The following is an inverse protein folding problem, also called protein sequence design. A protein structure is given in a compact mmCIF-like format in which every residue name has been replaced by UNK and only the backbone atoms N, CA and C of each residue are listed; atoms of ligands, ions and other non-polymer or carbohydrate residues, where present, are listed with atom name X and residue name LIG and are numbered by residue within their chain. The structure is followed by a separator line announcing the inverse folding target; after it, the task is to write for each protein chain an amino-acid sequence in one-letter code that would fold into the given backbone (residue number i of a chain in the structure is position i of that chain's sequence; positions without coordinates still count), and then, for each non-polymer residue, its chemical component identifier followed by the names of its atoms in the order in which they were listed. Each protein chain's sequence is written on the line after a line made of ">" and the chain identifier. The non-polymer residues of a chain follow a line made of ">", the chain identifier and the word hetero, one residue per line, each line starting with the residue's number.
data_IF_588806940733
#
_entry.id   IF_588806940733
#
_cell.length_a   1.000
_cell.length_b   1.000
_cell.length_c   1.000
_cell.angle_alpha   90.00
_cell.angle_beta   90.00
_cell.angle_gamma   90.00
#
_symmetry.space_group_name_H-M   'P 1'
#
loop_
_entity.id
_entity.type
_entity.pdbx_description
1 polymer ?
#
# COMPACT_ATOMS: atom_id res chain seq x y z
N UNK A 1 -11.39 -6.95 -41.16
CA UNK A 1 -10.06 -7.72 -40.56
C UNK A 1 -10.57 -8.34 -39.52
N UNK A 2 -11.00 -9.38 -39.40
CA UNK A 2 -10.98 -10.12 -38.10
C UNK A 2 -9.30 -9.94 -37.15
N UNK A 3 -9.25 -9.84 -36.19
CA UNK A 3 -8.16 -9.89 -35.18
C UNK A 3 -7.85 -11.32 -34.96
N UNK A 4 -6.49 -11.74 -35.35
CA UNK A 4 -6.43 -13.17 -35.13
C UNK A 4 -6.55 -13.85 -34.15
N UNK A 5 -6.87 -15.62 -33.73
CA UNK A 5 -7.47 -16.08 -33.60
C UNK A 5 -6.51 -15.94 -32.07
N UNK A 6 -4.81 -16.02 -32.14
CA UNK A 6 -3.84 -16.19 -31.61
C UNK A 6 -3.21 -14.37 -31.23
N UNK A 7 -3.77 -13.51 -31.84
CA UNK A 7 -3.44 -12.28 -31.10
C UNK A 7 -4.65 -12.05 -29.88
N UNK A 8 -5.43 -12.39 -30.41
CA UNK A 8 -6.65 -12.59 -28.84
C UNK A 8 -6.19 -13.38 -27.33
N UNK A 9 -5.64 -14.40 -28.23
CA UNK A 9 -4.96 -15.66 -27.05
C UNK A 9 -3.94 -14.67 -26.26
N UNK A 10 -2.82 -13.97 -26.73
CA UNK A 10 -2.12 -13.04 -26.18
C UNK A 10 -2.45 -12.62 -25.30
N UNK A 11 -3.06 -11.43 -25.99
CA UNK A 11 -3.92 -10.38 -25.19
C UNK A 11 -4.46 -10.77 -24.04
N UNK A 12 -5.64 -11.64 -23.67
CA UNK A 12 -6.19 -12.39 -22.86
C UNK A 12 -5.50 -12.93 -21.65
N UNK A 13 -4.24 -13.86 -22.51
CA UNK A 13 -3.39 -14.57 -21.32
C UNK A 13 -2.47 -13.29 -20.51
N UNK A 14 -1.98 -12.24 -21.28
CA UNK A 14 -1.41 -11.09 -20.34
C UNK A 14 -2.21 -10.22 -19.15
N UNK A 15 -3.44 -10.33 -19.59
CA UNK A 15 -4.61 -9.99 -18.69
C UNK A 15 -4.92 -10.64 -17.25
N UNK A 16 -4.93 -12.35 -18.17
CA UNK A 16 -4.36 -12.99 -16.41
C UNK A 16 -3.40 -13.29 -15.91
N UNK A 17 -2.77 -13.17 -16.40
CA UNK A 17 -1.37 -13.16 -15.89
C UNK A 17 -1.16 -11.81 -14.78
N UNK A 18 -1.51 -9.96 -15.60
CA UNK A 18 -1.70 -9.10 -14.50
C UNK A 18 -2.27 -9.54 -13.74
N UNK A 19 -3.71 -10.10 -13.66
CA UNK A 19 -4.55 -10.21 -12.75
C UNK A 19 -4.09 -11.20 -11.59
N UNK A 20 -3.13 -12.10 -11.82
CA UNK A 20 -2.38 -12.91 -10.82
C UNK A 20 -1.39 -12.30 -10.30
N UNK A 21 -0.38 -12.09 -10.82
CA UNK A 21 0.50 -11.48 -10.19
C UNK A 21 -0.05 -10.04 -9.15
N UNK A 22 -1.29 -8.96 -9.53
CA UNK A 22 -1.51 -8.30 -8.93
C UNK A 22 -2.03 -8.93 -7.71
N UNK A 23 -3.25 -9.94 -7.77
CA UNK A 23 -3.51 -10.79 -6.32
C UNK A 23 -2.90 -11.34 -5.47
N UNK A 24 -0.89 -11.69 -6.08
CA UNK A 24 0.19 -12.14 -5.81
C UNK A 24 0.57 -11.19 -4.95
N UNK A 25 1.38 -10.00 -5.42
CA UNK A 25 2.06 -9.63 -5.02
C UNK A 25 1.05 -8.31 -3.90
N UNK A 26 0.14 -7.59 -4.20
CA UNK A 26 -0.51 -7.16 -3.43
C UNK A 26 -1.69 -8.02 -2.45
N UNK A 27 -2.01 -8.86 -2.48
CA UNK A 27 -2.15 -9.76 -1.28
C UNK A 27 -1.53 -10.94 -0.60
N UNK A 28 -0.99 -11.78 -1.96
CA UNK A 28 -0.51 -13.21 -1.14
C UNK A 28 0.86 -13.03 -1.13
N UNK A 29 2.01 -12.26 -1.06
CA UNK A 29 2.87 -11.61 -0.24
C UNK A 29 3.09 -11.19 0.82
N UNK A 30 2.26 -9.89 1.37
CA UNK A 30 1.87 -9.19 2.49
C UNK A 30 1.19 -10.26 3.41
N UNK A 31 -0.04 -10.91 2.63
CA UNK A 31 -0.63 -12.22 3.77
C UNK A 31 0.38 -13.10 4.31
N UNK A 32 1.13 -14.01 3.46
CA UNK A 32 2.12 -14.69 4.06
C UNK A 32 2.87 -14.05 4.81
N UNK A 33 3.73 -12.86 4.01
CA UNK A 33 4.43 -12.50 5.41
C UNK A 33 4.06 -12.09 7.29
N UNK A 34 2.95 -11.94 6.81
CA UNK A 34 2.17 -11.71 8.12
C UNK A 34 2.19 -13.01 9.11
N UNK A 35 1.27 -13.91 8.20
CA UNK A 35 1.49 -15.52 8.48
C UNK A 35 2.40 -15.91 9.56
N UNK A 36 3.53 -15.76 8.73
CA UNK A 36 5.06 -16.40 9.03
C UNK A 36 5.58 -16.52 10.22
N UNK A 37 5.41 -14.95 10.71
CA UNK A 37 5.32 -14.10 11.97
C UNK A 37 4.71 -14.51 12.99
N UNK A 38 5.47 -15.24 13.86
CA UNK A 38 4.80 -16.23 15.01
C UNK A 38 4.86 -15.27 16.13
N UNK A 39 4.20 -15.06 16.99
CA UNK A 39 4.19 -14.44 18.61
C UNK A 39 5.51 -15.51 19.13
N UNK A 40 6.37 -14.79 19.83
CA UNK A 40 7.94 -15.44 20.47
C UNK A 40 7.64 -16.34 21.59
N UNK A 41 6.29 -16.73 21.78
CA UNK A 41 5.90 -17.31 23.52
C UNK A 41 5.78 -18.74 23.13
N UNK A 42 5.77 -20.09 22.31
CA UNK A 42 5.08 -21.48 22.25
C UNK A 42 5.18 -22.10 23.13
N UNK A 43 5.88 -21.71 24.47
CA UNK A 43 5.69 -22.51 25.87
C UNK A 43 5.19 -21.78 26.56
N UNK A 44 4.54 -20.59 26.73
CA UNK A 44 3.90 -19.66 27.68
C UNK A 44 2.42 -19.73 27.91
N UNK A 45 1.81 -19.96 28.90
CA UNK A 45 0.49 -20.46 28.94
C UNK A 45 -0.23 -18.97 29.37
N UNK A 46 -0.96 -18.69 28.52
CA UNK A 46 -1.91 -17.40 28.61
C UNK A 46 -0.79 -15.93 28.44
N UNK A 47 -0.34 -16.08 27.65
CA UNK A 47 0.99 -14.61 27.57
C UNK A 47 -0.22 -13.61 26.69
N UNK A 48 0.14 -12.37 27.38
CA UNK A 48 -0.22 -11.20 26.85
C UNK A 48 0.42 -11.02 25.41
N UNK A 49 -0.19 -10.61 24.64
CA UNK A 49 0.18 -10.01 23.26
C UNK A 49 0.33 -8.38 22.73
N UNK A 50 1.25 -8.09 22.67
CA UNK A 50 1.05 -6.56 22.26
C UNK A 50 2.15 -6.52 21.15
N UNK A 51 1.64 -5.89 19.86
CA UNK A 51 1.98 -5.72 18.75
C UNK A 51 2.51 -4.37 18.70
N UNK A 52 3.64 -3.53 18.91
CA UNK A 52 4.65 -2.80 18.32
C UNK A 52 4.75 -1.82 17.14
N UNK A 53 4.28 -1.11 16.67
CA UNK A 53 4.35 -0.31 15.90
C UNK A 53 5.31 0.86 15.80
N UNK A 54 6.10 1.47 14.91
CA UNK A 54 6.96 2.66 14.67
C UNK A 54 6.97 3.31 13.60
N UNK A 55 6.84 4.90 14.05
CA UNK A 55 6.99 5.93 12.85
C UNK A 55 6.13 5.36 11.29
N UNK A 56 4.35 5.21 11.81
CA UNK A 56 3.47 5.38 10.60
C UNK A 56 3.82 6.78 9.41
N UNK A 57 4.41 7.50 9.94
CA UNK A 57 4.56 9.14 9.36
C UNK A 57 3.70 9.38 8.08
N UNK A 58 2.30 8.93 8.32
CA UNK A 58 1.27 9.47 7.23
C UNK A 58 1.54 10.99 6.36
N UNK A 59 1.57 10.82 5.51
CA UNK A 59 2.44 11.79 4.16
C UNK A 59 1.42 12.81 4.18
N UNK A 60 1.17 13.38 4.45
CA UNK A 60 0.17 15.39 4.37
C UNK A 60 0.96 15.61 2.43
N UNK A 61 -0.14 16.89 2.74
CA UNK A 61 0.44 17.60 1.43
C UNK A 61 1.68 18.42 1.15
N UNK A 62 1.91 18.54 2.63
CA UNK A 62 3.25 19.49 2.55
C UNK A 62 4.35 18.42 2.85
N UNK A 63 4.34 17.40 3.06
CA UNK A 63 5.41 16.16 3.06
C UNK A 63 6.39 16.41 2.22
N UNK A 64 5.78 16.28 0.79
CA UNK A 64 7.01 16.38 -0.50
C UNK A 64 6.27 17.63 -1.43
N UNK A 65 6.56 18.69 -0.54
CA UNK A 65 5.91 19.76 -1.73
C UNK A 65 6.19 20.27 -2.80
N UNK A 66 7.99 19.95 -2.96
CA UNK A 66 8.81 19.50 -4.30
C UNK A 66 8.49 19.30 -5.64
N UNK A 67 7.54 18.25 -5.72
CA UNK A 67 6.90 17.21 -5.96
C UNK A 67 5.27 17.69 -7.40
N UNK A 68 5.31 18.71 -6.69
CA UNK A 68 4.15 19.09 -7.55
C UNK A 68 2.76 18.02 -7.34
N UNK A 69 1.82 18.92 -7.27
CA UNK A 69 0.18 18.29 -6.39
C UNK A 69 -0.03 17.10 -7.02
N UNK A 70 0.17 16.83 -8.07
CA UNK A 70 -0.61 15.35 -8.59
C UNK A 70 0.50 14.37 -8.08
N UNK A 71 1.73 14.45 -8.20
CA UNK A 71 2.94 13.92 -7.89
C UNK A 71 2.71 13.29 -6.51
N UNK A 72 2.52 14.59 -5.37
CA UNK A 72 2.42 14.45 -3.71
C UNK A 72 0.98 13.87 -3.56
N UNK A 73 -0.51 13.91 -4.12
CA UNK A 73 -1.12 13.06 -4.55
C UNK A 73 -1.21 11.91 -4.57
N UNK A 74 -0.68 11.43 -5.34
CA UNK A 74 -0.49 10.67 -5.63
C UNK A 74 1.00 9.37 -4.94
N UNK A 75 1.50 9.87 -4.42
CA UNK A 75 2.34 9.60 -3.16
C UNK A 75 1.49 9.29 -2.02
N UNK A 76 0.69 10.08 -1.50
CA UNK A 76 -0.39 10.13 -1.07
C UNK A 76 -1.61 8.50 -0.69
N UNK A 77 -1.70 8.75 -1.89
CA UNK A 77 -2.69 7.51 -1.85
C UNK A 77 -2.01 6.16 -1.83
N UNK A 78 -0.79 5.97 -2.79
CA UNK A 78 0.06 4.80 -3.07
C UNK A 78 0.68 4.09 -1.32
N UNK A 79 0.60 5.45 -0.58
CA UNK A 79 1.04 5.42 1.42
C UNK A 79 0.35 4.58 1.85
N UNK A 80 -0.36 5.40 1.64
CA UNK A 80 -1.72 4.91 2.40
C UNK A 80 -2.62 3.61 2.29
N UNK A 81 -2.65 3.42 0.98
CA UNK A 81 -2.87 2.05 0.51
C UNK A 81 -1.57 0.99 0.98
N UNK A 82 -0.42 0.97 1.02
CA UNK A 82 0.70 0.83 1.44
C UNK A 82 0.32 0.05 3.03
N UNK A 83 -0.15 1.34 4.35
CA UNK A 83 0.20 1.55 5.43
C UNK A 83 -1.07 0.47 5.41
N UNK A 84 -2.57 0.53 5.00
CA UNK A 84 -3.97 -0.57 5.03
C UNK A 84 -3.62 -1.80 4.75
N UNK A 85 -3.00 -2.29 3.94
CA UNK A 85 -2.12 -3.65 3.91
C UNK A 85 -1.49 -3.86 5.13
N UNK A 86 -0.54 -3.36 5.30
CA UNK A 86 0.32 -3.64 6.44
C UNK A 86 0.03 -3.78 7.96
N UNK A 87 -1.35 -3.34 7.78
CA UNK A 87 -2.13 -3.27 9.13
C UNK A 87 -3.06 -4.08 9.63
N UNK A 88 -3.09 -4.94 10.04
CA UNK A 88 -4.33 -6.07 11.00
C UNK A 88 -4.23 -6.71 12.18
N UNK A 89 -4.25 -5.56 12.93
CA UNK A 89 -4.77 -5.82 14.72
C UNK A 89 -4.26 -5.88 15.74
N UNK A 90 -4.49 -5.30 16.68
CA UNK A 90 -3.80 -5.23 18.50
C UNK A 90 -2.94 -3.91 18.27
N UNK A 91 -2.21 -3.09 18.92
CA UNK A 91 -1.35 -2.14 18.72
C UNK A 91 -0.80 -1.30 20.04
N UNK A 92 0.57 -0.84 20.29
CA UNK A 92 1.46 0.14 20.64
C UNK A 92 1.91 0.72 19.95
N UNK A 93 1.70 2.01 19.43
CA UNK A 93 2.43 3.08 18.66
C UNK A 93 3.36 4.03 19.17
N UNK A 94 4.93 3.46 18.58
CA UNK A 94 6.20 4.47 19.41
C UNK A 94 6.59 5.50 18.43
N UNK A 95 5.43 6.77 18.50
CA UNK A 95 5.26 7.57 17.82
C UNK A 95 5.48 8.05 16.63
N UNK A 96 5.73 9.41 16.01
CA UNK A 96 5.52 9.46 14.55
C UNK A 96 4.42 9.28 13.50
N UNK A 97 3.28 9.11 14.38
CA UNK A 97 1.89 8.83 13.48
C UNK A 97 1.83 9.59 12.50
N UNK A 98 2.05 10.95 12.40
CA UNK A 98 1.34 11.95 11.46
C UNK A 98 3.00 12.54 11.29
N UNK A 99 3.62 12.78 9.56
CA UNK A 99 4.83 13.54 9.15
C UNK A 99 4.99 15.05 9.53
N UNK A 100 3.39 15.81 10.07
CA UNK A 100 3.77 17.18 10.10
C UNK A 100 2.59 17.23 11.01
N UNK A 101 2.81 16.68 11.74
CA UNK A 101 1.46 17.33 13.27
C UNK A 101 1.73 18.16 13.83
N UNK A 102 3.10 18.35 14.30
CA UNK A 102 3.67 19.48 14.69
C UNK A 102 3.46 21.04 13.89
N UNK A 103 3.36 20.91 12.56
CA UNK A 103 3.11 22.23 11.89
C UNK A 103 1.80 23.00 11.74
N UNK A 104 1.85 24.24 11.94
CA UNK A 104 1.28 25.02 11.34
C UNK A 104 0.18 24.82 10.70
N UNK A 105 -1.30 24.53 10.70
CA UNK A 105 -2.43 24.03 9.89
C UNK A 105 -3.54 24.85 10.31
N UNK A 106 -4.59 24.96 9.52
CA UNK A 106 -5.71 24.79 9.60
C UNK A 106 -6.79 23.59 10.42
N UNK A 107 -7.51 24.10 11.18
CA UNK A 107 -7.98 22.86 12.51
C UNK A 107 -8.45 21.66 11.44
N UNK A 108 -9.36 22.73 10.36
CA UNK A 108 -9.99 21.62 9.46
C UNK A 108 -9.45 20.47 9.13
N UNK A 109 -8.40 20.91 8.98
CA UNK A 109 -7.03 20.40 7.95
C UNK A 109 -6.59 19.34 8.81
N UNK A 110 -6.53 20.06 10.16
CA UNK A 110 -5.63 18.77 11.03
C UNK A 110 -6.79 17.49 11.20
N UNK A 111 -8.02 17.78 11.34
CA UNK A 111 -9.24 17.15 11.66
C UNK A 111 -8.93 15.34 10.67
N UNK A 112 -9.02 16.53 9.19
CA UNK A 112 -8.87 15.77 8.02
C UNK A 112 -8.11 14.56 7.87
N UNK A 113 -6.76 15.29 8.53
CA UNK A 113 -5.30 14.43 8.81
C UNK A 113 -5.13 13.18 9.92
N UNK A 114 -5.67 13.49 11.06
CA UNK A 114 -6.52 12.31 11.64
C UNK A 114 -7.43 11.77 11.59
N UNK A 115 -8.38 11.73 10.72
CA UNK A 115 -9.16 11.08 10.36
C UNK A 115 -8.70 10.23 9.39
N UNK A 116 -8.03 10.50 8.42
CA UNK A 116 -7.23 9.54 7.59
C UNK A 116 -6.04 9.02 8.45
N UNK A 117 -5.48 9.09 9.18
CA UNK A 117 -4.73 8.16 10.09
C UNK A 117 -5.80 7.16 10.84
N UNK A 118 -6.98 7.68 11.40
CA UNK A 118 -7.67 6.44 12.12
C UNK A 118 -8.84 5.39 10.91
N UNK A 119 -9.02 5.98 10.08
CA UNK A 119 -8.99 5.39 9.14
C UNK A 119 -8.09 4.17 8.10
N UNK A 120 -6.79 4.29 8.66
CA UNK A 120 -6.08 3.71 8.11
C UNK A 120 -5.58 2.61 8.76
N UNK A 121 -5.30 3.35 10.08
CA UNK A 121 -5.07 2.29 11.21
C UNK A 121 -6.50 2.09 12.03
N UNK A 122 -7.78 1.60 11.61
CA UNK A 122 -8.92 1.21 12.33
C UNK A 122 -8.86 0.08 12.98
N UNK A 123 -8.82 -0.04 14.26
CA UNK A 123 -9.15 -0.83 15.20
C UNK A 123 -10.38 -1.26 15.30
N UNK A 124 -10.79 -2.72 15.95
CA UNK A 124 -11.75 -3.79 16.14
C UNK A 124 -12.06 -3.12 17.48
N UNK A 125 -12.67 -2.78 17.90
CA UNK A 125 -13.97 -2.20 18.99
C UNK A 125 -13.55 -3.42 20.42
N UNK A 126 -13.33 -2.77 21.41
CA UNK A 126 -12.55 -3.37 22.64
C UNK A 126 -11.16 -3.90 22.43
N UNK A 127 -10.53 -3.73 21.50
CA UNK A 127 -9.51 -3.76 21.31
C UNK A 127 -8.36 -2.34 22.11
N UNK A 128 -7.57 -1.95 23.08
CA UNK A 128 -7.42 -0.79 23.75
C UNK A 128 -6.00 -0.86 22.67
N UNK A 129 -5.67 0.69 22.25
CA UNK A 129 -4.59 1.43 21.55
C UNK A 129 -3.99 1.95 22.64
N UNK A 130 -2.40 2.38 22.33
CA UNK A 130 -1.40 3.16 23.19
C UNK A 130 -0.32 4.05 21.94
N UNK A 131 -0.46 4.90 22.49
CA UNK A 131 0.12 5.88 21.68
C UNK A 131 1.27 6.62 22.56
N UNK A 132 2.57 7.16 21.69
CA UNK A 132 3.69 7.86 22.05
C UNK A 132 3.79 8.97 21.02
N UNK A 133 3.84 9.98 21.98
CA UNK A 133 4.27 11.04 20.81
C UNK A 133 5.70 11.12 20.37
N UNK A 134 5.63 11.65 18.99
CA UNK A 134 7.26 11.72 18.20
C UNK A 134 7.48 13.05 17.93
N UNK A 135 8.64 13.04 17.02
CA UNK A 135 8.92 14.64 17.25
C UNK A 135 8.12 15.14 15.94
N UNK A 136 7.84 14.26 14.93
CA UNK A 136 6.73 14.78 13.69
C UNK A 136 5.10 15.22 14.65
N UNK A 137 5.06 14.44 15.61
CA UNK A 137 3.78 14.80 16.04
C UNK A 137 3.35 16.16 17.20
N UNK A 138 4.72 16.05 17.72
CA UNK A 138 4.50 17.27 18.78
C UNK A 138 5.37 18.49 18.61
N UNK A 139 6.28 17.95 17.81
CA UNK A 139 8.01 18.86 17.44
C UNK A 139 8.87 18.69 19.02
N UNK A 140 10.27 19.09 18.52
CA UNK A 140 10.97 18.94 19.62
C UNK A 140 11.42 20.45 19.92
N UNK A 141 10.78 21.10 20.98
CA UNK A 141 11.86 22.57 21.61
C UNK A 141 10.87 23.95 20.51
N UNK A 142 11.28 24.72 20.41
CA UNK A 142 10.31 26.17 20.12
C UNK A 142 10.58 26.17 18.92
N UNK A 143 9.60 26.54 17.94
CA UNK A 143 9.81 26.98 16.19
C UNK A 143 8.92 27.96 15.79
N UNK A 144 9.06 29.04 15.06
CA UNK A 144 8.11 29.62 14.56
C UNK A 144 6.84 29.12 13.31
N UNK A 145 7.48 27.76 12.85
CA UNK A 145 7.42 27.01 11.87
C UNK A 145 6.42 26.07 12.72
N UNK A 146 6.38 25.40 14.42
CA UNK A 146 5.45 24.95 14.56
C UNK A 146 4.15 25.56 15.34
N UNK A 147 3.25 24.97 15.42
CA UNK A 147 1.96 25.23 15.57
C UNK A 147 2.15 25.23 17.37
N UNK A 148 1.36 26.50 17.91
CA UNK A 148 1.39 26.42 19.73
C UNK A 148 0.47 25.41 19.63
N UNK A 149 -0.59 24.84 19.55
CA UNK A 149 -1.85 24.10 19.35
C UNK A 149 -1.00 22.35 19.06
N UNK A 150 -0.11 22.33 18.83
CA UNK A 150 0.66 21.13 18.67
C UNK A 150 0.18 20.16 19.53
N UNK A 151 0.55 20.58 20.69
CA UNK A 151 0.38 19.25 21.85
C UNK A 151 -0.84 19.09 22.15
N UNK A 152 -1.96 20.23 22.24
CA UNK A 152 -3.33 20.18 22.47
C UNK A 152 -3.96 19.44 21.52
N UNK A 153 -3.57 19.47 20.04
CA UNK A 153 -4.29 18.71 19.21
C UNK A 153 -4.04 16.94 19.36
N UNK A 154 -2.62 16.94 19.85
CA UNK A 154 -1.75 15.73 19.94
C UNK A 154 -2.58 14.92 20.90
N UNK A 155 -3.03 15.59 22.03
CA UNK A 155 -3.34 15.24 23.27
C UNK A 155 -5.11 15.05 23.35
N UNK A 156 -5.93 15.57 22.26
CA UNK A 156 -6.84 15.35 21.91
C UNK A 156 -7.79 13.93 21.50
N UNK A 157 -6.39 13.61 20.64
CA UNK A 157 -6.59 12.24 19.77
C UNK A 157 -5.87 11.39 19.98
N UNK A 158 -4.73 11.24 20.18
CA UNK A 158 -3.52 9.99 20.57
C UNK A 158 -3.56 10.07 22.17
N UNK A 159 -4.30 10.86 23.15
CA UNK A 159 -3.83 10.96 24.17
C UNK A 159 -3.21 11.20 24.72
N UNK A 160 -2.79 11.27 26.23
CA UNK A 160 -1.65 11.88 26.86
C UNK A 160 -0.27 11.17 27.01
N UNK A 161 0.91 11.88 26.30
CA UNK A 161 1.97 11.86 26.05
C UNK A 161 2.88 10.83 27.18
N UNK A 162 2.75 10.85 28.25
CA UNK A 162 3.45 10.07 29.30
C UNK A 162 2.67 9.78 29.89
N UNK A 163 2.26 8.47 30.07
CA UNK A 163 1.57 7.28 31.00
C UNK A 163 2.31 6.12 31.15
N UNK A 164 1.68 5.35 32.55
CA UNK A 164 1.98 4.17 33.05
C UNK A 164 0.78 3.29 32.76
N UNK A 165 1.02 1.98 32.50
CA UNK A 165 0.10 1.11 32.05
C UNK A 165 0.51 0.01 32.53
N UNK A 166 -0.14 -0.71 33.02
CA UNK A 166 0.14 -2.39 33.77
C UNK A 166 -0.31 -3.63 32.48
N UNK A 167 0.16 -4.13 32.58
CA UNK A 167 -0.70 -5.45 31.40
C UNK A 167 0.33 -6.41 31.66
N UNK A 168 -0.37 -7.33 31.87
CA UNK A 168 0.01 -8.82 32.90
C UNK A 168 1.44 -8.69 33.89
N UNK A 169 1.10 -8.01 34.44
CA UNK A 169 2.02 -7.16 35.75
C UNK A 169 3.26 -6.90 35.20
N UNK A 170 3.04 -6.57 33.88
CA UNK A 170 4.53 -5.29 33.66
C UNK A 170 4.10 -4.12 33.72
N UNK A 171 4.97 -3.03 34.33
CA UNK A 171 4.67 -1.47 33.93
C UNK A 171 5.38 -1.01 32.70
N UNK A 172 4.33 -0.47 32.16
CA UNK A 172 4.94 0.24 30.66
C UNK A 172 4.88 1.22 30.54
N UNK A 173 5.72 1.67 30.68
CA UNK A 173 6.60 3.62 30.79
C UNK A 173 6.44 3.66 29.13
N UNK A 174 5.48 4.93 28.91
CA UNK A 174 5.39 5.93 27.78
C UNK A 174 6.67 7.16 28.60
N UNK A 175 7.68 7.29 27.50
CA UNK A 175 8.74 8.59 27.66
C UNK A 175 8.37 9.29 26.65
N UNK A 176 8.20 10.46 27.02
CA UNK A 176 8.33 11.62 25.81
C UNK A 176 8.88 12.70 26.46
N UNK A 177 10.56 13.18 25.85
CA UNK A 177 11.40 14.09 26.36
C UNK A 177 10.72 15.25 26.84
N UNK A 178 9.32 15.81 26.16
CA UNK A 178 9.09 16.90 26.60
C UNK A 178 8.24 17.49 27.96
N UNK A 179 8.00 16.38 28.54
CA UNK A 179 7.19 16.38 30.11
C UNK A 179 8.34 15.94 30.72
N UNK A 180 9.17 17.03 31.37
CA UNK A 180 10.22 16.74 32.33
C UNK A 180 9.94 15.91 34.03
N UNK A 181 9.93 15.23 34.03
CA UNK A 181 10.39 15.04 35.81
C UNK A 181 9.22 14.50 36.91
N UNK A 182 7.73 14.52 36.75
CA UNK A 182 7.15 13.87 37.49
C UNK A 182 6.97 12.45 37.87
N UNK A 183 7.66 11.61 36.71
CA UNK A 183 7.32 10.38 36.63
C UNK A 183 8.32 9.50 37.20
N UNK A 184 9.57 9.89 37.85
CA UNK A 184 10.50 9.44 38.17
C UNK A 184 10.76 8.62 39.56
N UNK A 185 9.54 8.77 40.45
CA UNK A 185 9.58 9.07 41.69
C UNK A 185 8.99 7.67 42.02
N UNK A 186 7.92 6.87 41.29
CA UNK A 186 7.04 6.27 41.29
C UNK A 186 8.02 4.57 41.73
N UNK A 187 8.06 3.95 43.05
CA UNK A 187 8.59 2.49 43.14
C UNK A 187 7.36 1.56 42.77
N UNK A 188 8.36 0.94 41.79
CA UNK A 188 7.65 -0.07 40.95
C UNK A 188 7.69 -1.77 41.59
N UNK A 189 6.41 -2.57 41.62
CA UNK A 189 6.95 -3.86 42.00
C UNK A 189 7.01 -5.11 40.78
N UNK A 190 6.58 -4.53 39.78
CA UNK A 190 6.43 -5.30 38.85
C UNK A 190 8.08 -5.01 37.62
N UNK A 191 8.31 -6.24 36.96
CA UNK A 191 9.34 -5.43 36.19
C UNK A 191 8.72 -4.50 34.75
N UNK A 192 9.51 -3.82 34.42
CA UNK A 192 9.41 -2.88 33.96
C UNK A 192 10.06 -2.59 32.28
N UNK A 193 8.98 -2.21 31.21
CA UNK A 193 9.39 -1.97 30.21
C UNK A 193 9.04 -0.75 29.35
N UNK A 194 10.20 0.05 29.20
CA UNK A 194 10.72 1.73 28.73
C UNK A 194 9.76 1.66 27.32
N UNK A 195 8.91 2.02 27.00
CA UNK A 195 9.02 2.30 25.43
C UNK A 195 9.65 4.19 25.29
N UNK A 196 10.27 4.59 24.22
CA UNK A 196 10.62 6.15 23.73
C UNK A 196 10.38 5.99 22.63
N UNK A 197 9.58 7.45 22.31
CA UNK A 197 9.91 7.41 20.85
C UNK A 197 11.73 7.58 20.11
N UNK A 198 12.68 8.17 21.06
CA UNK A 198 13.53 8.72 20.58
C UNK A 198 14.36 7.77 21.05
N UNK A 199 15.08 7.08 20.42
CA UNK A 199 16.44 5.99 21.09
C UNK A 199 17.45 6.75 21.85
N UNK A 200 17.77 5.60 22.98
CA UNK A 200 18.79 5.99 24.27
C UNK A 200 19.92 6.69 23.62
N UNK A 201 20.78 7.12 24.41
CA UNK A 201 22.06 7.56 23.81
C UNK A 201 23.04 6.07 23.99
N UNK A 202 23.42 6.14 22.97
CA UNK A 202 24.97 4.77 22.89
C UNK A 202 25.86 5.94 21.85
N UNK A 203 27.03 4.94 22.14
CA UNK A 203 28.42 5.04 21.58
C UNK A 203 28.18 5.91 19.39
N UNK A 204 28.95 6.98 19.44
CA UNK A 204 28.65 6.88 18.16
C UNK A 204 29.69 6.12 17.21
N UNK A 205 28.80 5.79 16.38
CA UNK A 205 29.00 4.57 15.10
C UNK A 205 28.72 2.81 16.03
N UNK A 206 28.02 2.97 16.72
CA UNK A 206 27.96 1.54 17.23
C UNK A 206 27.21 0.89 16.31
N UNK A 207 27.38 -0.37 16.17
CA UNK A 207 26.61 -1.05 15.00
C UNK A 207 25.20 -1.69 15.80
N UNK A 208 23.91 -2.43 14.82
CA UNK A 208 22.76 -2.20 14.91
C UNK A 208 22.48 -3.71 15.18
N UNK A 209 23.15 -4.59 15.29
CA UNK A 209 23.04 -5.89 14.81
C UNK A 209 22.93 -6.60 13.38
N UNK A 210 22.61 -7.74 13.10
CA UNK A 210 22.37 -8.17 12.08
C UNK A 210 21.34 -7.38 11.06
N UNK A 211 20.06 -7.06 11.85
CA UNK A 211 18.71 -7.26 10.82
C UNK A 211 18.62 -5.40 10.69
N UNK A 212 19.73 -4.60 11.15
CA UNK A 212 19.60 -3.45 10.21
C UNK A 212 20.25 -3.72 8.79
N UNK A 213 19.34 -2.76 7.88
CA UNK A 213 19.56 -2.72 6.64
C UNK A 213 21.19 -1.47 6.40
N UNK A 214 21.11 -0.61 6.66
CA UNK A 214 22.23 0.59 6.90
C UNK A 214 22.21 1.45 7.96
N UNK A 215 24.02 1.14 7.84
CA UNK A 215 24.72 1.96 8.72
C UNK A 215 24.36 1.81 10.11
N UNK A 216 24.54 3.07 10.88
CA UNK A 216 24.86 2.84 12.44
C UNK A 216 23.46 4.41 12.79
N UNK A 217 23.21 4.39 14.16
CA UNK A 217 22.93 5.44 14.31
C UNK A 217 23.86 6.57 14.93
N UNK A 218 23.60 7.74 14.27
CA UNK A 218 25.10 8.54 14.74
C UNK A 218 24.13 10.09 15.03
N UNK A 219 25.05 10.52 16.13
CA UNK A 219 24.73 11.69 17.01
C UNK A 219 24.09 12.93 16.09
N UNK A 220 22.56 13.05 16.62
CA UNK A 220 22.04 14.47 15.28
C UNK A 220 21.33 15.19 16.18
N UNK A 221 20.76 16.75 15.81
CA UNK A 221 20.01 17.23 16.29
C UNK A 221 19.84 18.35 15.29
N UNK A 222 18.60 19.18 15.18
CA UNK A 222 18.59 20.03 14.61
C UNK A 222 17.03 20.31 14.81
N UNK A 223 16.18 21.52 13.96
CA UNK A 223 15.23 21.76 14.49
C UNK A 223 13.69 20.96 14.69
N UNK A 224 13.53 20.51 15.54
CA UNK A 224 12.24 20.21 15.89
C UNK A 224 12.73 18.21 15.52
N UNK A 225 14.09 17.95 15.48
CA UNK A 225 14.72 16.66 15.53
C UNK A 225 16.17 15.89 16.08
N UNK A 226 15.90 14.99 16.90
CA UNK A 226 17.50 14.23 17.43
C UNK A 226 17.47 12.74 17.08
N UNK A 227 18.36 12.62 16.91
CA UNK A 227 18.27 11.05 16.63
C UNK A 227 18.55 10.13 17.77
N UNK A 228 19.27 11.04 18.56
CA UNK A 228 19.31 10.43 20.05
C UNK A 228 19.10 10.98 21.30
N UNK A 229 18.34 10.37 22.58
CA UNK A 229 18.61 11.08 24.11
C UNK A 229 19.44 11.23 24.27
N UNK A 230 19.68 12.72 25.29
CA UNK A 230 21.23 12.78 25.54
C UNK A 230 21.60 11.61 26.76
N UNK A 231 23.30 11.89 26.74
CA UNK A 231 23.36 10.46 27.81
C UNK A 231 23.14 10.66 28.94
N UNK A 232 23.16 11.92 29.85
CA UNK A 232 22.46 11.92 30.92
C UNK A 232 21.06 11.65 31.03
N UNK A 233 20.08 11.78 30.07
CA UNK A 233 18.79 11.85 29.81
C UNK A 233 18.71 10.09 30.06
N UNK A 234 19.21 9.59 29.09
CA UNK A 234 19.48 8.30 28.96
C UNK A 234 19.75 7.41 30.39
N UNK A 235 21.00 8.24 30.75
CA UNK A 235 20.94 6.78 32.25
C UNK A 235 20.28 7.02 33.09
N UNK A 236 19.62 8.89 33.51
CA UNK A 236 18.56 8.75 34.14
C UNK A 236 17.23 7.92 34.33
N UNK A 237 17.14 7.71 33.07
CA UNK A 237 15.92 7.08 32.76
C UNK A 237 16.39 5.49 33.10
N UNK A 238 17.33 5.19 32.54
CA UNK A 238 17.74 3.23 32.86
C UNK A 238 17.86 3.43 34.67
N UNK A 239 18.23 4.47 35.13
CA UNK A 239 18.28 3.95 36.59
C UNK A 239 17.60 4.43 37.64
N UNK A 240 16.02 5.11 37.23
CA UNK A 240 15.37 5.26 37.73
C UNK A 240 14.50 4.21 37.28
N UNK A 241 14.27 3.94 36.38
CA UNK A 241 12.92 2.86 36.18
C UNK A 241 13.52 1.32 36.11
N UNK A 242 14.64 0.86 36.11
CA UNK A 242 15.32 -0.20 36.21
C UNK A 242 14.89 -1.22 34.99
N UNK A 243 14.37 -0.65 33.48
CA UNK A 243 14.01 -1.86 32.96
C UNK A 243 14.15 -3.02 32.35
N UNK A 244 13.79 -3.76 32.45
CA UNK A 244 13.93 -4.99 31.94
C UNK A 244 14.13 -5.26 29.71
N UNK A 245 13.44 -4.39 29.56
CA UNK A 245 13.39 -4.08 27.95
C UNK A 245 13.32 -2.47 27.88
N UNK A 246 13.92 -1.75 26.77
CA UNK A 246 13.37 -0.67 25.90
C UNK A 246 13.00 -0.73 24.46
N UNK A 247 11.87 -0.81 23.81
CA UNK A 247 11.47 -0.01 22.61
C UNK A 247 11.46 1.13 22.18
N UNK A 248 11.96 1.76 21.06
CA UNK A 248 11.89 2.81 20.60
C UNK A 248 11.88 2.97 19.28
N UNK A 249 10.89 3.92 18.68
CA UNK A 249 11.32 4.17 17.22
C UNK A 249 12.07 5.78 16.33
N UNK A 250 11.51 6.32 15.45
CA UNK A 250 12.49 7.42 15.13
C UNK A 250 13.49 7.49 14.53
N UNK A 251 14.22 5.47 14.46
CA UNK A 251 15.21 5.91 13.17
C UNK A 251 14.99 5.13 12.29
N UNK A 252 13.90 4.52 12.15
CA UNK A 252 13.32 3.98 10.74
C UNK A 252 13.54 2.55 10.82
N UNK A 253 14.66 2.29 10.59
CA UNK A 253 15.42 1.29 10.66
C UNK A 253 15.98 0.27 11.59
N UNK A 254 15.55 -1.30 11.93
CA UNK A 254 15.99 -1.93 13.26
C UNK A 254 17.40 -1.52 13.52
N UNK A 255 17.08 -1.44 15.26
CA UNK A 255 18.74 -1.60 15.63
C UNK A 255 18.86 -2.15 17.39
N UNK A 256 19.35 -3.10 17.36
CA UNK A 256 19.61 -3.27 18.70
C UNK A 256 20.65 -3.13 19.46
N UNK A 257 20.60 -2.34 20.48
CA UNK A 257 21.68 -2.24 21.03
C UNK A 257 21.45 -2.57 22.83
N UNK A 258 22.71 -2.69 23.50
CA UNK A 258 22.44 -2.99 25.04
C UNK A 258 23.34 -2.20 25.72
N UNK A 259 22.40 -1.62 26.46
CA UNK A 259 22.90 -0.65 28.08
C UNK A 259 23.52 -1.31 28.85
N UNK A 260 24.35 -0.81 29.47
CA UNK A 260 24.95 -1.20 30.28
C UNK A 260 24.78 -0.01 32.07
N UNK A 261 23.95 -0.21 32.42
CA UNK A 261 23.52 0.16 33.82
C UNK A 261 24.24 -0.57 35.07
N UNK A 262 25.47 0.76 35.86
CA UNK A 262 26.41 0.35 37.01
C UNK A 262 25.49 0.12 37.91
N UNK A 263 25.36 -0.91 38.65
CA UNK A 263 25.52 -1.46 39.73
C UNK A 263 26.05 -0.53 41.14
N UNK A 264 25.78 -0.06 41.92
CA UNK A 264 26.30 0.76 43.08
C UNK A 264 27.58 -0.69 43.87
N UNK A 265 26.80 -1.78 43.88
CA UNK A 265 27.36 -2.52 44.75
C UNK A 265 26.83 -4.34 44.34
N UNK A 266 26.89 -3.85 42.50
CA UNK A 266 26.92 -5.49 41.80
C UNK A 266 27.63 -5.90 40.40
N UNK A 267 27.00 -6.52 39.58
CA UNK A 267 27.34 -6.28 38.34
C UNK A 267 26.59 -5.70 37.41
N UNK A 268 26.79 -5.01 36.60
CA UNK A 268 26.64 -4.35 35.29
C UNK A 268 25.06 -4.94 35.26
N UNK A 269 23.70 -3.94 35.38
CA UNK A 269 22.44 -5.02 34.66
C UNK A 269 22.89 -4.47 32.86
N UNK A 270 22.63 -5.56 32.04
CA UNK A 270 22.60 -5.07 31.00
C UNK A 270 21.06 -5.28 30.57
N UNK A 271 20.65 -3.72 29.74
CA UNK A 271 19.70 -3.54 29.21
C UNK A 271 19.69 -3.45 27.92
N UNK A 272 18.52 -4.49 27.27
CA UNK A 272 18.29 -4.20 25.55
C UNK A 272 17.75 -3.76 25.34
N UNK A 273 17.85 -2.61 24.45
CA UNK A 273 17.18 -2.00 23.68
C UNK A 273 16.69 -2.23 22.32
N UNK A 274 15.63 -2.42 21.53
CA UNK A 274 15.02 -2.31 20.18
C UNK A 274 14.60 -1.04 19.87
N UNK A 275 14.82 -0.49 18.63
CA UNK A 275 14.64 0.45 17.97
C UNK A 275 14.14 -0.36 16.89
N UNK A 276 12.43 0.27 17.05
CA UNK A 276 11.47 -1.11 15.69
C UNK A 276 11.63 -0.05 14.65
N UNK A 277 11.56 -1.01 13.87
CA UNK A 277 11.33 -0.53 12.29
C UNK A 277 10.38 0.06 12.03
N UNK A 278 10.25 0.91 11.09
CA UNK A 278 9.19 1.69 10.66
C UNK A 278 8.00 0.81 9.61
N UNK A 279 6.64 0.69 10.16
CA UNK A 279 5.90 0.13 9.35
C UNK A 279 5.63 1.05 7.34
N UNK A 280 5.89 2.24 7.43
CA UNK A 280 5.79 3.05 6.11
C UNK A 280 6.85 2.81 4.90
N UNK A 281 6.47 2.94 3.79
CA UNK A 281 7.59 2.51 2.95
C UNK A 281 7.88 3.20 2.32
N UNK A 282 8.10 4.88 2.99
CA UNK A 282 8.39 6.18 2.46
C UNK A 282 9.63 6.53 3.20
N UNK A 283 10.34 5.74 4.55
CA UNK A 283 10.89 6.14 5.75
C UNK A 283 12.07 5.40 5.42
N UNK A 284 12.90 5.26 3.68
CA UNK A 284 14.52 5.05 3.67
C UNK A 284 14.79 3.74 3.79
N UNK A 285 13.98 2.88 4.23
CA UNK A 285 13.75 1.38 4.37
C UNK A 285 13.80 0.35 3.09
N UNK A 286 14.34 -1.01 3.00
CA UNK A 286 13.39 -1.52 1.82
C UNK A 286 12.52 -2.26 2.37
N UNK A 287 12.00 -2.87 3.56
CA UNK A 287 11.50 -3.94 3.88
C UNK A 287 11.25 -2.95 5.58
N UNK A 288 9.60 -2.57 5.31
CA UNK A 288 8.86 -1.82 6.92
C UNK A 288 8.70 -3.23 7.69
N UNK A 289 8.28 -2.97 8.83
CA UNK A 289 8.18 -4.01 9.75
C UNK A 289 8.01 -3.36 10.80
N UNK A 290 7.61 -4.59 11.98
CA UNK A 290 7.07 -4.07 13.21
C UNK A 290 7.80 -5.21 14.10
N UNK A 291 7.23 -4.85 15.29
CA UNK A 291 7.78 -5.70 16.43
C UNK A 291 6.70 -6.85 17.27
N UNK A 292 6.78 -8.12 17.45
CA UNK A 292 5.46 -8.67 18.30
C UNK A 292 6.12 -8.71 19.38
N UNK A 293 5.47 -8.43 20.72
CA UNK A 293 6.34 -8.63 21.75
C UNK A 293 5.44 -9.02 23.12
N UNK A 294 5.35 -10.49 23.40
CA UNK A 294 4.40 -11.60 24.24
C UNK A 294 5.45 -11.16 25.97
N UNK A 295 4.30 -10.68 26.83
CA UNK A 295 5.06 -10.66 28.50
C UNK A 295 4.43 -11.98 29.36
N UNK A 296 4.89 -12.33 29.73
CA UNK A 296 4.82 -13.65 30.77
C UNK A 296 3.94 -13.23 31.45
N UNK A 297 2.51 -14.04 32.28
CA UNK A 297 2.24 -13.55 33.24
C UNK A 297 2.53 -14.31 34.66
N UNK A 298 2.15 -13.60 35.76
CA UNK A 298 3.10 -13.41 37.20
C UNK A 298 3.43 -14.92 37.72
N UNK A 299 2.95 -16.10 37.20
CA UNK A 299 2.47 -17.41 37.70
C UNK A 299 3.99 -18.33 37.30
N UNK A 300 4.50 -17.82 35.85
CA UNK A 300 5.46 -18.30 35.36
C UNK A 300 7.14 -17.81 35.54
N UNK A 301 6.78 -16.90 36.71
CA UNK A 301 7.83 -15.52 37.11
C UNK A 301 8.75 -16.62 38.15
N UNK A 302 8.73 -17.74 38.76
CA UNK A 302 9.20 -18.50 39.75
C UNK A 302 10.25 -19.51 39.61
N UNK A 303 10.64 -20.05 38.19
CA UNK A 303 11.87 -20.60 38.24
C UNK A 303 12.93 -20.17 36.97
N UNK A 304 12.55 -19.31 36.14
CA UNK A 304 13.17 -18.82 34.90
C UNK A 304 13.33 -17.12 34.77
N UNK A 305 14.53 -16.30 34.16
CA UNK A 305 15.24 -15.19 34.37
C UNK A 305 13.99 -14.13 33.32
N UNK A 306 13.21 -14.74 32.45
CA UNK A 306 12.94 -13.65 31.48
C UNK A 306 11.93 -13.62 31.95
N UNK A 307 10.74 -12.50 31.78
CA UNK A 307 9.62 -12.08 31.86
C UNK A 307 8.91 -11.70 30.46
N UNK A 308 9.41 -11.53 29.58
CA UNK A 308 9.19 -11.05 28.22
C UNK A 308 9.92 -11.60 27.17
N UNK A 309 9.29 -11.44 25.61
CA UNK A 309 9.89 -12.35 24.74
C UNK A 309 9.27 -11.59 23.05
N UNK A 310 10.35 -11.37 22.94
CA UNK A 310 9.98 -10.30 21.16
C UNK A 310 10.54 -10.62 19.92
N UNK A 311 10.14 -10.48 19.11
CA UNK A 311 10.39 -11.11 17.56
C UNK A 311 9.88 -10.11 16.47
N UNK A 312 11.42 -9.80 15.86
CA UNK A 312 10.81 -8.67 14.49
C UNK A 312 10.31 -9.69 13.62
N UNK A 313 8.74 -8.57 12.63
CA UNK A 313 8.54 -8.97 11.42
C UNK A 313 8.39 -8.23 10.29
N UNK A 314 9.31 -8.37 9.06
CA UNK A 314 9.25 -7.97 8.15
C UNK A 314 8.41 -8.02 6.98
N UNK A 315 7.84 -6.74 6.46
CA UNK A 315 6.96 -6.70 5.37
C UNK A 315 7.70 -6.71 3.98
N UNK A 316 7.06 -6.44 3.24
CA UNK A 316 7.02 -7.14 1.65
C UNK A 316 7.89 -5.10 1.39
N UNK A 317 8.94 -5.96 0.83
CA UNK A 317 9.37 -4.45 -0.18
C UNK A 317 8.66 -4.23 -1.48
N UNK A 318 7.61 -3.12 -0.95
CA UNK A 318 6.49 -2.59 -1.86
C UNK A 318 7.57 -1.80 -2.81
N UNK A 319 8.26 -0.86 -2.98
CA UNK A 319 9.03 -0.43 -4.04
C UNK A 319 9.70 -1.33 -4.40
N UNK A 320 10.61 -1.96 -4.29
CA UNK A 320 11.19 -2.95 -5.38
C UNK A 320 10.28 -3.86 -6.16
N UNK A 321 8.77 -4.28 -5.78
CA UNK A 321 7.43 -4.52 -6.60
C UNK A 321 7.55 -3.81 -7.52
N UNK A 322 7.11 -2.33 -7.56
CA UNK A 322 6.76 -1.57 -8.27
C UNK A 322 7.72 -1.68 -8.94
N UNK A 323 9.09 -1.23 -8.94
CA UNK A 323 10.19 -0.66 -9.82
C UNK A 323 10.37 -2.39 -10.80
N UNK A 324 11.12 -3.06 -9.83
CA UNK A 324 11.64 -4.28 -10.02
C UNK A 324 10.80 -5.31 -11.13
N UNK A 325 9.49 -5.16 -10.38
CA UNK A 325 8.43 -6.11 -11.00
C UNK A 325 7.28 -5.73 -11.49
N UNK A 326 6.81 -4.88 -10.78
CA UNK A 326 5.30 -3.94 -12.54
C UNK A 326 5.84 -3.23 -13.38
N UNK A 327 7.28 -2.80 -13.31
CA UNK A 327 7.46 -1.62 -14.44
C UNK A 327 8.11 -2.61 -15.44
N UNK A 328 9.02 -3.55 -15.03
CA UNK A 328 9.64 -4.64 -15.97
C UNK A 328 8.53 -5.36 -16.86
N UNK A 329 7.31 -5.81 -16.06
CA UNK A 329 6.61 -6.75 -16.57
C UNK A 329 5.89 -6.10 -17.76
N UNK A 330 5.26 -4.56 -17.78
CA UNK A 330 4.45 -3.50 -17.97
C UNK A 330 5.33 -3.20 -19.17
N UNK A 331 6.59 -2.73 -19.57
CA UNK A 331 7.25 -2.74 -20.30
C UNK A 331 6.93 -4.29 -21.07
N UNK A 332 7.67 -5.36 -20.55
CA UNK A 332 7.53 -6.57 -21.40
C UNK A 332 6.09 -6.83 -22.01
N UNK A 333 4.98 -6.87 -21.33
CA UNK A 333 3.82 -6.61 -22.05
C UNK A 333 3.67 -5.77 -23.24
N UNK A 334 4.13 -4.86 -23.14
CA UNK A 334 4.05 -3.55 -23.96
C UNK A 334 4.45 -4.18 -25.46
N UNK A 335 5.95 -4.33 -25.35
CA UNK A 335 6.83 -4.80 -26.13
C UNK A 335 6.20 -5.98 -27.20
N UNK A 336 5.65 -6.81 -26.46
CA UNK A 336 4.97 -8.23 -26.90
C UNK A 336 3.97 -7.55 -27.72
N UNK A 337 3.25 -6.97 -27.22
CA UNK A 337 1.67 -6.75 -27.96
C UNK A 337 2.10 -5.68 -29.19
N UNK A 338 3.44 -4.48 -29.17
CA UNK A 338 3.87 -3.97 -29.72
C UNK A 338 4.08 -5.01 -30.83
N UNK A 339 5.40 -6.22 -30.70
CA UNK A 339 5.87 -6.54 -31.55
C UNK A 339 5.04 -7.37 -32.65
N UNK A 340 3.55 -7.55 -31.99
CA UNK A 340 2.71 -8.61 -32.48
C UNK A 340 1.88 -7.79 -33.47
N UNK A 341 1.58 -6.43 -33.04
CA UNK A 341 1.06 -5.22 -34.34
C UNK A 341 1.53 -5.01 -35.52
N UNK A 342 3.10 -4.91 -35.09
CA UNK A 342 4.17 -4.81 -36.31
C UNK A 342 4.17 -6.11 -37.46
N UNK A 343 4.02 -7.31 -36.36
CA UNK A 343 3.91 -8.51 -37.58
C UNK A 343 2.42 -8.90 -38.19
N UNK A 344 1.37 -8.45 -37.53
CA UNK A 344 0.48 -8.58 -37.85
C UNK A 344 0.15 -7.19 -39.34
N UNK A 345 0.60 -6.44 -39.08
CA UNK A 345 0.52 -5.50 -40.47
C UNK A 345 1.89 -5.79 -41.80
N UNK A 346 2.77 -6.50 -41.32
CA UNK A 346 3.37 -6.67 -42.20
C UNK A 346 3.40 -7.94 -43.03
N UNK A 347 2.40 -9.04 -42.08
CA UNK A 347 1.49 -10.07 -43.03
C UNK A 347 0.75 -9.61 -43.82
N UNK A 348 0.07 -8.13 -43.10
CA UNK A 348 -1.35 -8.14 -43.87
C UNK A 348 -0.70 -6.87 -45.28
N UNK A 349 0.40 -6.03 -45.19
CA UNK A 349 0.65 -5.51 -46.46
C UNK A 349 1.86 -6.88 -47.38
N UNK A 350 2.35 -8.00 -47.10
CA UNK A 350 2.65 -8.86 -47.95
C UNK A 350 1.27 -9.86 -48.38
N UNK A 351 0.42 -9.51 -47.93
CA UNK A 351 -1.00 -10.61 -48.44
C UNK A 351 -1.50 -9.60 -49.76
N UNK A 352 -1.48 -8.27 -49.67
CA UNK A 352 -2.10 -7.36 -50.06
C UNK A 352 -1.26 -7.07 -51.54
N UNK A 353 0.22 -7.45 -51.19
CA UNK A 353 1.08 -7.30 -52.16
C UNK A 353 1.03 -8.67 -53.05
N UNK A 354 0.98 -9.35 -53.10
CA UNK A 354 0.57 -10.43 -54.04
C UNK A 354 0.13 -10.42 -55.41
N UNK A 355 1.33 -10.86 -56.45
CA UNK A 355 0.52 -10.59 -57.90
C UNK A 355 -0.64 -11.56 -57.59
N UNK A 356 -1.87 -11.13 -58.16
CA UNK A 356 -3.04 -12.43 -58.80
C UNK A 356 -2.61 -12.93 -60.06
N UNK A 357 -1.69 -14.38 -60.02
CA UNK A 357 -1.71 -15.25 -60.90
C UNK A 357 -3.10 -15.36 -61.54
N UNK A 358 -3.08 -15.07 -62.15
CA UNK A 358 -4.49 -15.53 -63.80
C UNK A 358 -4.50 -16.72 -64.40
N UNK A 359 -4.42 -17.77 -63.16
CA UNK A 359 -4.51 -19.47 -63.94
C UNK A 359 -5.52 -20.03 -62.98
N UNK A 360 -6.55 -19.91 -63.53
CA UNK A 360 -7.94 -21.34 -63.65
C UNK A 360 -9.08 -20.84 -63.69
N UNK A 361 -9.49 -20.13 -65.35
CA UNK A 361 -11.05 -20.45 -65.48
C UNK A 361 -11.45 -21.85 -67.02
N UNK A 362 -11.59 -22.24 -65.94
CA UNK A 362 -12.24 -23.75 -66.87
C UNK A 362 -13.01 -23.33 -67.88
N UNK A 363 -12.85 -23.76 -69.34
CA UNK A 363 -13.38 -23.43 -70.57
C UNK A 363 -14.41 -24.46 -70.66
N UNK A 364 -15.67 -23.73 -70.82
CA UNK A 364 -16.91 -24.60 -71.07
C UNK A 364 -16.68 -25.13 -72.77
N UNK A 365 -16.31 -25.90 -72.95
CA UNK A 365 -16.82 -26.39 -74.42
C UNK A 365 -18.08 -25.86 -74.91
N UNK A 366 -18.30 -25.45 -76.27
CA UNK A 366 -19.16 -24.86 -76.99
C UNK A 366 -19.16 -25.98 -78.10
N UNK A 367 -20.89 -26.52 -78.06
CA UNK A 367 -21.04 -27.12 -79.00
C UNK A 367 -22.69 -26.09 -79.50
N UNK A 368 -22.70 -25.88 -80.74
CA UNK A 368 -23.61 -25.35 -81.62
C UNK A 368 -25.08 -26.44 -81.65
N UNK A 369 -26.17 -27.03 -81.81
CA UNK A 369 -26.74 -26.77 -82.82
C UNK A 369 -28.52 -26.94 -82.48
N UNK A 370 -29.17 -26.07 -83.20
CA UNK A 370 -30.13 -25.21 -83.39
C UNK A 370 -31.48 -25.91 -83.81
N UNK A 371 -32.71 -26.15 -83.32
CA UNK A 371 -33.93 -25.76 -83.46
C UNK A 371 -34.98 -26.93 -83.03
N UNK A 372 -35.94 -25.95 -82.18
CA UNK A 372 -37.05 -25.22 -82.23
C UNK A 372 -37.91 -26.55 -81.81
N UNK A 373 -39.21 -26.35 -81.77
CA UNK A 373 -40.14 -25.75 -80.50
C UNK A 373 -41.53 -26.98 -80.27
N UNK A 374 -41.78 -26.80 -79.03
CA UNK A 374 -43.65 -26.59 -78.34
C UNK A 374 -43.71 -26.84 -76.76
N UNK A 375 -44.07 -25.76 -76.32
CA UNK A 375 -45.43 -25.45 -75.54
C UNK A 375 -45.30 -26.50 -74.13
N UNK A 376 -45.87 -26.01 -72.61
CA UNK A 376 -46.92 -27.14 -71.84
C UNK A 376 -46.53 -26.48 -70.89
N UNK A 377 -47.22 -25.18 -70.06
CA UNK A 377 -47.85 -24.91 -68.48
C UNK A 377 -47.46 -25.19 -67.53
N UNK A 378 -46.86 -24.95 -66.57
CA UNK A 378 -47.55 -24.19 -65.23
C UNK A 378 -46.82 -24.19 -63.96
N UNK A 379 -46.45 -23.47 -63.34
CA UNK A 379 -47.57 -23.44 -62.22
C UNK A 379 -47.21 -21.79 -61.17
N UNK A 380 -47.87 -20.65 -60.82
CA UNK A 380 -47.62 -19.35 -60.29
C UNK A 380 -47.58 -19.78 -58.53
N UNK A 381 -47.31 -18.77 -57.93
CA UNK A 381 -47.16 -17.24 -57.68
C UNK A 381 -46.15 -16.57 -56.99
N UNK A 382 -45.92 -15.38 -56.94
CA UNK A 382 -45.31 -14.22 -55.98
C UNK A 382 -46.79 -13.33 -55.49
N UNK A 383 -46.44 -13.01 -54.02
CA UNK A 383 -47.40 -12.16 -53.65
C UNK A 383 -46.75 -11.20 -53.17
N UNK A 384 -47.56 -10.04 -53.21
CA UNK A 384 -47.34 -8.28 -53.35
C UNK A 384 -47.36 -7.71 -51.89
N UNK A 385 -46.95 -6.27 -51.99
CA UNK A 385 -47.62 -5.16 -51.52
C UNK A 385 -47.21 -5.02 -49.85
N UNK A 386 -46.61 -4.00 -49.39
CA UNK A 386 -47.25 -2.94 -49.18
C UNK A 386 -45.94 -1.32 -48.46
N UNK A 387 -46.27 -0.74 -49.19
CA UNK A 387 -45.67 0.72 -49.15
C UNK A 387 -46.73 1.75 -48.58
N UNK A 388 -46.05 2.48 -47.40
CA UNK A 388 -46.96 2.86 -46.34
C UNK A 388 -45.88 4.22 -46.28
N UNK A 389 -46.68 5.32 -46.53
CA UNK A 389 -46.38 7.20 -46.72
C UNK A 389 -45.56 7.42 -45.12
N UNK A 390 -44.64 8.77 -45.89
CA UNK A 390 -44.08 9.50 -45.19
C UNK A 390 -44.91 9.79 -43.83
N UNK A 391 -44.49 10.24 -42.44
CA UNK A 391 -44.25 11.43 -41.96
C UNK A 391 -42.63 12.26 -41.57
N UNK A 392 -42.40 13.52 -41.49
CA UNK A 392 -41.89 13.91 -40.73
C UNK A 392 -42.50 14.90 -39.56
N UNK A 393 -42.38 14.56 -38.38
CA UNK A 393 -41.89 16.80 -38.52
C UNK A 393 -41.26 16.44 -36.95
N UNK A 394 -40.32 17.69 -36.85
CA UNK A 394 -40.24 18.63 -35.85
C UNK A 394 -39.12 18.19 -34.76
N UNK A 395 -38.51 19.43 -34.17
CA UNK A 395 -37.43 19.52 -33.31
C UNK A 395 -38.22 20.16 -32.01
N UNK A 396 -37.61 19.65 -30.59
CA UNK A 396 -37.96 20.13 -29.53
C UNK A 396 -36.48 20.02 -28.74
N UNK A 397 -36.11 21.15 -27.65
CA UNK A 397 -35.08 20.90 -26.75
C UNK A 397 -35.71 20.78 -25.59
N UNK A 398 -35.01 19.35 -24.79
CA UNK A 398 -34.58 19.91 -23.39
C UNK A 398 -35.67 19.15 -22.30
N UNK A 399 -35.53 18.88 -21.17
CA UNK A 399 -35.18 19.45 -19.55
C UNK A 399 -34.45 17.78 -18.75
N UNK A 400 -33.39 18.46 -18.09
CA UNK A 400 -32.19 18.12 -17.29
C UNK A 400 -32.24 17.07 -16.08
N UNK A 401 -32.75 15.86 -16.71
CA UNK A 401 -33.61 14.87 -15.55
C UNK A 401 -33.50 13.45 -16.23
N UNK A 402 -32.73 13.18 -17.06
CA UNK A 402 -31.79 11.63 -17.58
C UNK A 402 -30.83 11.64 -17.00
N UNK A 403 -29.95 12.33 -15.93
CA UNK A 403 -28.69 12.20 -15.52
C UNK A 403 -28.50 11.12 -14.16
N UNK A 404 -29.42 10.62 -14.11
CA UNK A 404 -30.15 9.33 -12.80
C UNK A 404 -29.77 7.65 -13.56
N UNK A 405 -30.27 7.61 -14.24
CA UNK A 405 -30.33 5.99 -14.86
C UNK A 405 -28.92 5.60 -15.52
N UNK A 406 -28.07 5.72 -15.38
CA UNK A 406 -26.87 5.61 -15.79
C UNK A 406 -25.99 4.40 -15.21
N UNK A 407 -26.17 3.69 -14.03
CA UNK A 407 -25.87 2.82 -13.27
C UNK A 407 -26.20 1.07 -14.24
N UNK A 408 -27.10 1.06 -14.24
CA UNK A 408 -27.29 0.11 -14.71
C UNK A 408 -27.15 -0.77 -16.23
N UNK A 409 -26.62 0.07 -17.28
CA UNK A 409 -26.52 -0.25 -18.56
C UNK A 409 -24.71 -0.60 -18.56
N UNK A 410 -24.25 -0.30 -17.32
CA UNK A 410 -22.73 -0.67 -17.33
C UNK A 410 -22.22 -2.16 -16.95
N UNK A 411 -23.28 -2.89 -16.73
CA UNK A 411 -22.75 -4.37 -16.18
C UNK A 411 -23.63 -5.68 -17.21
N UNK A 412 -24.08 -5.13 -18.42
CA UNK A 412 -24.87 -6.13 -19.02
C UNK A 412 -24.09 -5.63 -20.40
N UNK A 413 -23.00 -5.80 -20.68
CA UNK A 413 -22.63 -6.02 -22.32
C UNK A 413 -21.12 -6.92 -22.28
N UNK A 414 -21.07 -7.80 -21.73
CA UNK A 414 -20.24 -8.68 -21.82
C UNK A 414 -21.09 -9.73 -22.30
N UNK A 415 -20.94 -10.57 -23.57
CA UNK A 415 -21.37 -11.24 -24.13
C UNK A 415 -22.82 -11.18 -25.26
N UNK A 416 -22.38 -10.20 -26.20
CA UNK A 416 -23.06 -10.56 -27.28
C UNK A 416 -22.32 -10.04 -28.33
N UNK A 417 -21.94 -10.96 -29.34
CA UNK A 417 -21.13 -10.75 -31.22
C UNK A 417 -21.85 -10.22 -31.84
N UNK A 418 -22.45 -9.06 -32.17
CA UNK A 418 -22.76 -8.66 -33.47
C UNK A 418 -22.80 -7.54 -34.24
N UNK A 419 -21.91 -7.13 -35.43
CA UNK A 419 -22.11 -6.42 -36.46
C UNK A 419 -22.22 -4.89 -36.24
N UNK A 420 -20.48 -4.27 -36.53
CA UNK A 420 -20.26 -2.81 -37.02
C UNK A 420 -19.06 -2.78 -38.05
N UNK A 421 -19.77 -3.01 -39.06
CA UNK A 421 -19.00 -3.07 -40.33
C UNK A 421 -19.69 -1.49 -40.45
N UNK A 422 -19.16 -0.40 -40.50
CA UNK A 422 -18.92 0.45 -41.73
C UNK A 422 -17.91 1.88 -41.28
N UNK A 423 -16.96 2.06 -41.94
CA UNK A 423 -16.17 3.01 -42.14
C UNK A 423 -14.77 3.56 -41.14
N UNK A 424 -14.00 4.15 -41.63
CA UNK A 424 -13.26 4.65 -42.22
C UNK A 424 -11.45 4.86 -41.74
N UNK A 425 -10.35 4.14 -41.96
CA UNK A 425 -9.08 4.35 -41.42
C UNK A 425 -8.88 4.78 -40.06
N UNK A 426 -8.89 3.98 -38.75
CA UNK A 426 -8.21 4.27 -38.01
C UNK A 426 -6.58 3.87 -38.19
N UNK A 427 -5.66 4.83 -38.20
CA UNK A 427 -4.41 4.69 -38.42
C UNK A 427 -3.50 3.55 -36.93
N UNK A 428 -2.81 2.59 -37.81
CA UNK A 428 -2.06 1.72 -36.99
C UNK A 428 -1.73 2.32 -35.30
N UNK A 429 -1.73 3.82 -35.41
CA UNK A 429 -1.19 4.45 -34.49
C UNK A 429 -2.31 4.39 -33.42
N UNK A 430 -3.49 4.50 -33.87
CA UNK A 430 -4.71 4.82 -32.48
C UNK A 430 -5.30 3.45 -32.57
N UNK A 431 -4.27 2.05 -33.39
CA UNK A 431 -5.21 0.52 -32.66
C UNK A 431 -4.16 0.28 -31.86
N UNK A 432 -2.56 0.85 -32.40
CA UNK A 432 -1.68 0.18 -31.09
C UNK A 432 -1.77 1.02 -29.71
N UNK A 433 -2.12 2.38 -29.85
CA UNK A 433 -2.93 3.19 -28.79
C UNK A 433 -4.03 2.68 -28.07
N UNK A 434 -5.17 2.01 -28.59
CA UNK A 434 -6.01 1.27 -28.11
C UNK A 434 -5.54 -0.01 -26.94
N UNK A 435 -4.55 -0.65 -28.17
CA UNK A 435 -4.24 -1.67 -26.82
C UNK A 435 -3.42 -1.61 -26.11
N UNK A 436 -2.27 -0.46 -26.09
CA UNK A 436 -1.70 -0.16 -25.33
C UNK A 436 -2.17 0.27 -23.88
N UNK A 437 -3.80 1.37 -24.39
CA UNK A 437 -4.73 1.27 -23.14
C UNK A 437 -5.27 0.11 -22.37
N UNK A 438 -5.64 -0.72 -23.35
CA UNK A 438 -6.49 -1.64 -22.96
C UNK A 438 -5.25 -2.81 -22.00
N UNK A 439 -4.04 -2.55 -21.89
CA UNK A 439 -3.05 -3.85 -21.50
C UNK A 439 -2.47 -2.64 -20.80
N UNK A 440 -2.27 -1.40 -20.42
CA UNK A 440 -2.29 -0.66 -19.32
C UNK A 440 -3.11 -0.30 -18.37
N UNK A 441 -4.79 -0.38 -18.99
CA UNK A 441 -6.13 -0.15 -17.57
C UNK A 441 -6.13 -1.48 -17.12
N UNK A 442 -5.94 -2.72 -17.33
CA UNK A 442 -6.42 -4.40 -17.10
C UNK A 442 -5.30 -4.06 -15.37
N UNK A 443 -4.09 -3.85 -16.11
CA UNK A 443 -3.28 -3.86 -14.30
C UNK A 443 -3.50 -2.47 -13.65
N UNK A 444 -3.87 -1.47 -14.07
CA UNK A 444 -4.17 -0.30 -13.55
C UNK A 444 -5.71 -0.39 -12.85
N UNK A 445 -6.52 -0.94 -13.33
CA UNK A 445 -7.84 -0.97 -13.01
C UNK A 445 -8.16 -2.28 -11.91
N UNK A 446 -6.96 -3.68 -12.64
CA UNK A 446 -7.62 -4.36 -10.95
C UNK A 446 -6.76 -4.02 -9.93
N UNK A 447 -5.65 -3.24 -10.20
CA UNK A 447 -4.71 -2.58 -9.01
C UNK A 447 -5.89 -1.86 -8.22
N UNK A 448 -6.61 -0.79 -9.06
CA UNK A 448 -7.80 -0.22 -8.52
C UNK A 448 -8.83 -0.57 -7.70
N UNK A 449 -9.27 -1.53 -8.25
CA UNK A 449 -10.73 -3.02 -7.97
C UNK A 449 -9.84 -3.32 -6.65
N UNK A 450 -8.63 -4.11 -6.87
CA UNK A 450 -8.62 -4.86 -5.50
C UNK A 450 -7.70 -3.91 -4.02
N UNK A 451 -7.33 -2.80 -4.68
CA UNK A 451 -7.39 -1.62 -3.85
C UNK A 451 -8.74 -0.80 -3.23
N UNK A 452 -9.82 -0.86 -4.36
CA UNK A 452 -10.94 -0.28 -3.55
C UNK A 452 -11.74 -0.91 -2.68
N UNK A 453 -11.81 -2.40 -3.02
CA UNK A 453 -11.93 -3.16 -2.07
C UNK A 453 -11.15 -3.71 -0.95
N UNK A 454 -10.03 -3.41 -0.49
CA UNK A 454 -8.85 -3.37 0.13
C UNK A 454 -9.10 -2.14 1.26
N UNK A 455 -9.89 -1.20 0.88
CA UNK A 455 -10.29 0.04 1.04
C UNK A 455 -11.48 0.35 1.76
N UNK A 456 -12.56 -0.53 1.16
CA UNK A 456 -14.00 -0.47 1.77
C UNK A 456 -14.24 -1.73 2.69
N UNK A 457 -13.24 -2.86 2.73
CA UNK A 457 -13.85 -3.64 3.83
C UNK A 457 -12.35 -3.22 4.91
#
# INVERSE_FOLDING_TARGET
>A
MAIPSRHRAVVNGLRIFWVLAILWYELGIFSASVRWCNWPDPYLHLPAHILLVADPQIVDRHSYSSRGPLLSYLTRVLVDLNLRKNWRILSYFLGDMMDNGRYAMPEEEYEDYYQRFSDIFRVTDGIPVYFIAGNHDTGLGISSQFSDEARSRYSAHFGTPNKVISIANHSLHKYCKELHLMFLKEQHTDPVILFSHIPLNRPDGKGCGPLREKGSIRPGVGLGYQNMLEKKSSQRLLESFKPVAVFSGDDHDYCEHTHQLLSPRGQPQMVREVTVKTISMVMNVQRPGFQLLSLAPSDLRTDSKHTYFDTPCLLPDQLRIYLNTYIPFLALSLLVVFGMNVQNETRSSHLKNRPISSQDFPMIDRHPDIEDPSIGSSSSPGWFILEGQRRRPKVDRLPVSEWFKRPKEALLCFCSGRTRTVLRRQSWLWASLLDVWSIAIFPLCTFALVTWWLMSN
#
